data_IF_049737023563
#
_entry.id   IF_049737023563
#
_cell.length_a   1.000
_cell.length_b   1.000
_cell.length_c   1.000
_cell.angle_alpha   90.00
_cell.angle_beta   90.00
_cell.angle_gamma   90.00
#
_symmetry.space_group_name_H-M   'P 1'
#
loop_
_entity.id
_entity.type
_entity.pdbx_description
1 polymer ?
#
# COMPACT_ATOMS: atom_id res chain seq x y z
N UNK A 1 6.43 -35.42 9.35
CA UNK A 1 6.19 -34.43 7.63
C UNK A 1 6.62 -32.90 7.54
N UNK A 2 7.46 -32.86 6.82
CA UNK A 2 8.08 -31.49 6.69
C UNK A 2 6.91 -30.44 6.53
N UNK A 3 6.75 -29.29 7.36
CA UNK A 3 5.78 -28.37 6.92
C UNK A 3 6.36 -27.31 6.23
N UNK A 4 6.00 -26.80 5.03
CA UNK A 4 6.44 -25.56 3.75
C UNK A 4 6.95 -24.33 4.81
N UNK A 5 7.40 -23.77 5.58
CA UNK A 5 8.04 -22.48 5.68
C UNK A 5 7.99 -21.68 4.27
N UNK A 6 7.17 -20.76 4.69
CA UNK A 6 6.97 -19.63 3.38
C UNK A 6 7.87 -18.20 3.77
N UNK A 7 8.69 -18.29 3.51
CA UNK A 7 9.49 -16.84 3.64
C UNK A 7 8.89 -15.64 2.88
N UNK A 8 8.42 -14.90 3.51
CA UNK A 8 7.45 -13.22 3.16
C UNK A 8 8.43 -12.84 3.20
N UNK A 9 8.79 -12.14 1.47
CA UNK A 9 9.85 -11.22 1.59
C UNK A 9 8.82 -9.50 1.85
N UNK A 10 9.31 -8.82 3.00
CA UNK A 10 8.32 -7.62 3.22
C UNK A 10 9.40 -6.38 3.98
N UNK A 11 9.52 -5.40 3.08
CA UNK A 11 9.91 -3.88 3.68
C UNK A 11 10.42 -3.66 4.73
N UNK A 12 11.63 -2.97 4.78
CA UNK A 12 12.41 -2.79 6.10
C UNK A 12 11.39 -2.22 7.11
N UNK A 13 11.50 -2.99 8.15
CA UNK A 13 11.12 -2.23 9.93
C UNK A 13 11.83 -2.12 10.61
N UNK A 14 12.32 -1.47 11.27
CA UNK A 14 13.58 -1.27 12.39
C UNK A 14 14.45 -2.46 12.69
N UNK A 15 15.30 -1.82 12.93
CA UNK A 15 16.65 -3.64 13.13
C UNK A 15 16.32 -3.63 14.60
N UNK A 16 15.93 -2.68 15.69
CA UNK A 16 15.97 -2.94 17.03
C UNK A 16 14.79 -3.42 17.79
N UNK A 17 13.83 -4.13 17.07
CA UNK A 17 12.83 -5.11 17.71
C UNK A 17 12.89 -6.05 16.97
N UNK A 18 13.96 -6.57 16.09
CA UNK A 18 14.24 -7.91 15.03
C UNK A 18 14.29 -8.93 16.09
N UNK A 19 15.71 -8.34 17.30
CA UNK A 19 16.04 -9.44 17.84
C UNK A 19 15.23 -9.89 19.43
N UNK A 20 14.53 -9.31 19.97
CA UNK A 20 13.72 -9.54 20.73
C UNK A 20 12.23 -10.66 19.96
N UNK A 21 11.83 -10.43 18.97
CA UNK A 21 10.90 -11.18 18.44
C UNK A 21 11.34 -12.38 17.63
N UNK A 22 12.22 -12.14 17.35
CA UNK A 22 13.10 -13.38 17.11
C UNK A 22 13.01 -14.35 18.07
N UNK A 23 13.59 -13.93 19.43
CA UNK A 23 13.62 -14.93 20.68
C UNK A 23 12.02 -15.64 20.98
N UNK A 24 11.37 -14.76 21.24
CA UNK A 24 10.22 -14.69 21.32
C UNK A 24 9.25 -15.59 20.42
N UNK A 25 9.44 -15.49 19.19
CA UNK A 25 9.11 -16.80 18.07
C UNK A 25 9.78 -17.74 18.45
N UNK A 26 11.19 -18.18 18.70
CA UNK A 26 11.61 -19.30 18.89
C UNK A 26 11.17 -20.38 19.89
N UNK A 27 10.88 -19.80 20.95
CA UNK A 27 10.31 -20.44 22.27
C UNK A 27 8.67 -20.64 21.61
N UNK A 28 7.66 -19.86 21.20
CA UNK A 28 6.83 -20.32 20.68
C UNK A 28 6.42 -21.56 19.95
N UNK A 29 7.46 -21.66 18.63
CA UNK A 29 7.86 -22.89 18.40
C UNK A 29 8.22 -23.95 19.14
N UNK A 30 9.51 -23.94 20.16
CA UNK A 30 9.71 -25.07 21.04
C UNK A 30 8.46 -25.33 21.82
N UNK A 31 7.51 -24.39 22.46
CA UNK A 31 6.40 -24.71 23.18
C UNK A 31 4.76 -25.13 22.35
N UNK A 32 5.33 -25.00 21.44
CA UNK A 32 4.55 -25.88 19.88
C UNK A 32 5.17 -27.30 20.04
N UNK A 33 6.08 -27.56 19.59
CA UNK A 33 6.70 -28.72 19.31
C UNK A 33 6.72 -29.78 20.57
N UNK A 34 6.99 -29.41 22.06
CA UNK A 34 6.74 -29.91 23.01
C UNK A 34 5.07 -30.32 23.83
N UNK A 35 4.38 -29.41 22.89
CA UNK A 35 2.81 -30.06 22.93
C UNK A 35 2.40 -28.90 24.23
N UNK A 36 3.17 -28.20 24.50
CA UNK A 36 2.66 -26.89 25.83
C UNK A 36 2.10 -26.02 24.90
N UNK A 37 0.50 -26.44 24.89
CA UNK A 37 -0.17 -25.35 23.87
C UNK A 37 -0.60 -24.06 24.69
N UNK A 38 -0.54 -24.10 26.18
CA UNK A 38 -1.21 -23.01 26.74
C UNK A 38 0.50 -22.21 26.43
N UNK A 39 1.70 -22.38 26.75
CA UNK A 39 2.62 -21.33 26.17
C UNK A 39 2.25 -21.28 24.94
N UNK A 40 2.40 -22.33 23.78
CA UNK A 40 2.48 -21.66 22.84
C UNK A 40 1.32 -20.35 22.94
N UNK A 41 -0.01 -20.74 22.97
CA UNK A 41 -0.85 -19.42 23.02
C UNK A 41 -0.64 -18.49 24.09
N UNK A 42 0.05 -18.12 24.73
CA UNK A 42 0.64 -17.21 25.45
C UNK A 42 1.34 -16.25 24.68
N UNK A 43 2.17 -17.01 23.93
CA UNK A 43 3.78 -16.32 23.31
C UNK A 43 3.34 -15.81 21.76
N UNK A 44 1.83 -16.51 21.30
CA UNK A 44 1.68 -16.38 19.81
C UNK A 44 0.72 -15.30 20.23
N UNK A 45 0.56 -15.02 21.25
CA UNK A 45 -0.07 -13.78 21.54
C UNK A 45 -0.14 -12.22 21.45
N UNK A 46 1.37 -12.41 22.38
CA UNK A 46 2.49 -11.54 22.43
C UNK A 46 3.49 -11.20 21.28
N UNK A 47 3.38 -12.60 20.03
CA UNK A 47 3.79 -12.03 19.07
C UNK A 47 2.59 -11.15 18.04
N UNK A 48 1.52 -11.30 17.97
CA UNK A 48 0.59 -10.94 17.15
C UNK A 48 0.56 -9.62 17.96
N UNK A 49 0.42 -9.57 18.94
CA UNK A 49 0.62 -7.81 19.52
C UNK A 49 1.83 -7.47 19.29
N UNK A 50 2.92 -7.65 18.87
CA UNK A 50 3.90 -6.93 18.87
C UNK A 50 3.66 -6.77 17.61
N UNK A 51 3.53 -7.67 16.37
CA UNK A 51 3.25 -7.24 15.04
C UNK A 51 2.03 -7.70 14.09
N UNK A 52 0.65 -6.97 14.68
CA UNK A 52 -0.61 -7.21 14.17
C UNK A 52 -0.70 -8.27 12.46
N UNK A 53 -1.49 -8.52 12.31
CA UNK A 53 -1.19 -9.17 11.12
C UNK A 53 -0.34 -9.86 10.31
N UNK A 54 1.21 -10.19 10.94
CA UNK A 54 1.89 -10.66 10.13
C UNK A 54 1.84 -11.81 10.02
N UNK A 55 1.77 -12.68 8.81
CA UNK A 55 1.36 -13.71 8.64
C UNK A 55 1.63 -15.55 9.38
N UNK A 56 2.66 -14.76 9.66
CA UNK A 56 3.19 -16.50 10.80
C UNK A 56 2.81 -16.27 12.06
N UNK A 57 2.81 -15.19 12.76
CA UNK A 57 2.12 -14.83 13.74
C UNK A 57 1.03 -15.29 14.37
N UNK A 58 0.01 -14.22 13.43
CA UNK A 58 -1.21 -14.39 13.38
C UNK A 58 -1.38 -15.85 12.74
N UNK A 59 -1.04 -16.54 11.43
CA UNK A 59 -1.38 -17.96 12.01
C UNK A 59 -0.87 -18.77 12.98
N UNK A 60 0.19 -19.03 13.69
CA UNK A 60 0.32 -19.16 15.13
C UNK A 60 -0.80 -19.45 15.79
N UNK A 61 -1.43 -18.14 15.90
CA UNK A 61 -2.22 -17.49 17.06
C UNK A 61 -3.42 -17.99 16.40
N UNK A 62 -4.03 -18.27 15.00
CA UNK A 62 -5.17 -19.11 15.54
C UNK A 62 -5.04 -20.57 15.61
N UNK A 63 -4.11 -20.90 15.22
CA UNK A 63 -3.54 -22.73 15.47
C UNK A 63 -3.29 -22.81 17.09
N UNK A 64 -2.85 -21.83 17.98
CA UNK A 64 -2.73 -22.14 19.26
C UNK A 64 -4.26 -21.70 20.37
N UNK A 65 -4.63 -20.90 19.62
CA UNK A 65 -6.20 -20.53 20.33
C UNK A 65 -7.20 -21.96 19.96
N UNK A 66 -6.98 -23.30 18.16
CA UNK A 66 -7.42 -24.13 18.02
C UNK A 66 -7.18 -25.36 19.03
N UNK A 67 -5.89 -25.30 19.04
CA UNK A 67 -5.07 -26.57 20.13
C UNK A 67 -5.41 -26.33 21.77
N UNK A 68 -5.70 -24.97 21.57
CA UNK A 68 -6.56 -24.62 23.77
C UNK A 68 -7.61 -25.07 23.32
N UNK A 69 -8.87 -25.23 22.25
CA UNK A 69 -10.12 -25.14 22.70
C UNK A 69 -11.17 -24.23 22.77
N UNK A 70 -10.06 -23.26 21.85
CA UNK A 70 -11.20 -22.01 21.72
C UNK A 70 -11.21 -21.26 20.40
N UNK A 71 -12.37 -21.88 20.52
CA UNK A 71 -12.94 -22.36 18.99
C UNK A 71 -13.72 -21.19 18.13
N UNK A 72 -14.29 -20.05 19.12
CA UNK A 72 -14.41 -18.88 18.52
C UNK A 72 -13.38 -18.11 17.90
N UNK A 73 -12.41 -18.02 19.31
CA UNK A 73 -11.18 -16.86 18.56
C UNK A 73 -10.32 -17.64 17.79
N UNK A 74 -10.16 -19.26 17.18
CA UNK A 74 -9.92 -19.43 16.45
C UNK A 74 -10.12 -19.11 15.35
N UNK A 75 -11.07 -19.37 15.22
CA UNK A 75 -11.76 -18.77 13.63
C UNK A 75 -12.17 -17.54 13.33
N UNK A 76 -12.69 -16.45 14.29
CA UNK A 76 -12.17 -15.15 14.23
C UNK A 76 -10.79 -14.82 13.31
N UNK A 77 -9.46 -15.25 14.01
CA UNK A 77 -8.75 -15.03 13.68
C UNK A 77 -8.48 -15.89 11.99
N UNK A 78 -8.92 -16.78 12.38
CA UNK A 78 -8.61 -17.57 10.70
C UNK A 78 -9.72 -17.10 9.93
N UNK A 79 -10.64 -16.03 9.80
CA UNK A 79 -10.88 -14.54 9.27
C UNK A 79 -10.54 -13.92 8.32
N UNK A 80 -9.75 -13.41 9.62
CA UNK A 80 -8.57 -12.34 9.62
C UNK A 80 -7.75 -12.78 8.59
N UNK A 81 -6.97 -13.88 8.59
CA UNK A 81 -6.00 -14.58 7.77
C UNK A 81 -6.91 -14.57 6.47
N UNK A 82 -8.05 -15.14 6.15
CA UNK A 82 -8.31 -15.35 4.96
C UNK A 82 -8.47 -13.90 4.20
N UNK A 83 -9.26 -12.96 4.98
CA UNK A 83 -9.78 -11.62 4.25
C UNK A 83 -7.99 -11.04 3.12
N UNK A 84 -6.98 -10.98 4.78
CA UNK A 84 -5.73 -11.10 3.76
C UNK A 84 -5.54 -11.77 2.75
N UNK A 85 -5.23 -13.41 2.63
CA UNK A 85 -4.68 -14.16 2.12
C UNK A 85 -5.47 -15.55 1.94
N UNK A 86 -6.36 -15.49 1.10
CA UNK A 86 -6.78 -16.21 0.55
C UNK A 86 -6.57 -17.47 0.43
N UNK A 87 -5.53 -17.51 0.01
CA UNK A 87 -4.20 -19.10 -0.13
C UNK A 87 -3.83 -19.39 0.28
N UNK A 88 -4.05 -19.24 1.61
CA UNK A 88 -3.65 -19.89 3.15
C UNK A 88 -4.21 -21.34 2.84
N UNK A 89 -3.59 -22.39 3.15
CA UNK A 89 -3.89 -23.43 3.29
C UNK A 89 -4.17 -23.80 4.57
N UNK A 90 -5.18 -24.00 5.37
CA UNK A 90 -5.47 -24.40 6.22
C UNK A 90 -6.82 -25.33 6.82
N UNK A 91 -7.16 -25.86 5.52
CA UNK A 91 -8.15 -27.11 5.55
C UNK A 91 -7.30 -28.12 6.22
N UNK A 92 -6.62 -28.79 5.68
CA UNK A 92 -5.92 -29.87 5.69
C UNK A 92 -5.04 -29.77 7.08
N UNK A 93 -5.14 -28.50 7.96
CA UNK A 93 -3.57 -28.72 8.97
C UNK A 93 -4.54 -29.45 10.38
N UNK A 94 -3.91 -30.38 10.95
CA UNK A 94 -4.29 -31.25 12.23
C UNK A 94 -4.31 -29.97 12.71
N UNK A 95 -3.51 -28.66 13.30
CA UNK A 95 -4.15 -27.94 14.55
C UNK A 95 -5.74 -27.40 14.14
N UNK A 96 -5.98 -27.55 13.19
CA UNK A 96 -7.70 -27.04 13.08
C UNK A 96 -8.90 -28.21 13.22
N UNK A 97 -8.42 -29.33 13.39
CA UNK A 97 -8.99 -30.70 13.48
C UNK A 97 -10.60 -30.26 14.04
N UNK A 98 -10.07 -29.79 15.25
CA UNK A 98 -11.34 -29.39 16.38
C UNK A 98 -11.78 -28.63 15.98
N UNK A 99 -11.93 -27.68 14.79
CA UNK A 99 -12.71 -26.66 14.97
C UNK A 99 -13.63 -27.07 12.98
N UNK A 100 -13.21 -27.96 12.78
CA UNK A 100 -13.45 -28.15 10.60
C UNK A 100 -14.88 -28.44 10.74
N UNK A 101 -15.46 -28.66 11.68
CA UNK A 101 -16.84 -30.18 11.81
C UNK A 101 -18.09 -28.16 12.03
N UNK A 102 -17.11 -26.86 12.56
CA UNK A 102 -18.37 -25.80 12.55
C UNK A 102 -18.85 -25.37 11.71
N UNK A 103 -19.79 -24.17 11.73
CA UNK A 103 -20.04 -23.63 10.44
C UNK A 103 -19.49 -23.00 10.04
N UNK A 104 -19.19 -22.06 11.34
CA UNK A 104 -18.36 -20.72 10.68
C UNK A 104 -16.99 -21.31 9.97
N UNK A 105 -16.67 -22.62 10.26
CA UNK A 105 -14.99 -23.01 9.49
C UNK A 105 -15.57 -23.30 7.82
N UNK A 106 -17.08 -23.74 7.64
CA UNK A 106 -17.20 -23.86 6.18
C UNK A 106 -17.02 -22.46 5.87
N UNK A 107 -18.04 -21.16 6.31
CA UNK A 107 -18.28 -20.16 5.85
C UNK A 107 -16.43 -19.01 5.65
N UNK A 108 -15.87 -19.83 6.03
CA UNK A 108 -14.23 -19.54 6.29
C UNK A 108 -13.90 -19.54 4.40
N UNK A 109 -14.49 -21.00 4.19
CA UNK A 109 -13.92 -22.05 3.00
C UNK A 109 -14.91 -21.03 1.74
N UNK A 110 -16.49 -20.91 1.92
CA UNK A 110 -17.12 -20.02 1.22
C UNK A 110 -16.64 -18.92 0.64
N UNK A 111 -15.80 -18.16 2.02
CA UNK A 111 -15.32 -16.85 1.92
C UNK A 111 -13.74 -17.03 0.73
N UNK A 112 -13.78 -17.95 0.84
CA UNK A 112 -11.90 -18.04 0.12
C UNK A 112 -12.06 -18.53 -0.91
N UNK A 113 -13.59 -18.97 -1.67
CA UNK A 113 -13.89 -19.34 -2.82
C UNK A 113 -14.77 -18.21 -3.05
N UNK A 114 -15.32 -16.98 -2.54
CA UNK A 114 -15.76 -15.81 -2.95
C UNK A 114 -14.53 -15.01 -3.59
N UNK A 115 -13.57 -14.97 -2.93
CA UNK A 115 -12.69 -13.73 -3.28
C UNK A 115 -11.73 -14.46 -3.97
N UNK A 116 -11.93 -15.74 -4.34
CA UNK A 116 -10.91 -16.44 -5.69
C UNK A 116 -11.53 -15.97 -7.19
N UNK A 117 -12.76 -15.60 -7.39
CA UNK A 117 -13.27 -15.03 -8.08
C UNK A 117 -12.96 -13.31 -9.20
N UNK A 118 -12.63 -13.94 -10.13
CA UNK A 118 -12.13 -12.87 -11.10
C UNK A 118 -13.21 -12.25 -11.32
N UNK A 119 -12.75 -10.51 -10.74
CA UNK A 119 -13.68 -9.09 -11.54
C UNK A 119 -12.93 -8.52 -12.12
N UNK A 120 -13.33 -8.15 -13.42
CA UNK A 120 -12.21 -7.48 -14.22
C UNK A 120 -13.39 -6.29 -15.16
N UNK A 121 -13.26 -5.42 -14.41
CA UNK A 121 -14.05 -4.42 -14.28
C UNK A 121 -13.12 -3.09 -14.87
N UNK A 122 -12.03 -3.23 -14.94
CA UNK A 122 -10.61 -2.11 -15.75
C UNK A 122 -10.08 -2.81 -17.33
N UNK A 123 -9.87 -1.58 -17.96
CA UNK A 123 -9.56 -2.13 -19.38
C UNK A 123 -7.84 -1.97 -19.26
N UNK A 124 -7.26 -2.32 -20.41
CA UNK A 124 -5.48 -2.58 -20.71
C UNK A 124 -6.03 -1.15 -21.68
N UNK A 125 -5.11 -0.43 -21.72
CA UNK A 125 -5.45 1.16 -22.55
C UNK A 125 -3.91 1.26 -23.04
N UNK A 126 -2.64 1.34 -22.40
CA UNK A 126 -1.42 1.64 -22.87
C UNK A 126 -0.50 0.54 -22.47
N UNK A 127 0.62 0.10 -22.77
CA UNK A 127 1.50 -0.67 -22.68
C UNK A 127 3.12 0.48 -22.95
N UNK A 128 4.03 0.81 -22.16
CA UNK A 128 5.40 1.82 -22.00
C UNK A 128 5.67 1.01 -22.49
N UNK A 129 6.61 2.09 -23.59
CA UNK A 129 7.98 1.16 -24.38
C UNK A 129 9.09 0.80 -23.30
N UNK A 130 9.21 2.05 -22.37
CA UNK A 130 10.33 1.41 -21.61
C UNK A 130 10.16 0.43 -20.20
N UNK A 131 10.87 -0.98 -20.44
CA UNK A 131 10.47 -2.11 -19.50
C UNK A 131 10.78 -1.59 -18.18
N UNK A 132 11.96 -1.26 -18.26
CA UNK A 132 12.92 -1.07 -16.82
C UNK A 132 12.23 0.06 -16.10
N UNK A 133 11.54 0.82 -16.21
CA UNK A 133 10.80 1.99 -15.85
C UNK A 133 10.43 2.04 -14.44
N UNK A 134 9.42 0.69 -13.85
CA UNK A 134 9.38 1.27 -12.77
C UNK A 134 8.41 1.81 -12.23
N UNK A 135 7.46 1.99 -12.86
CA UNK A 135 6.43 3.30 -12.21
C UNK A 135 5.66 3.21 -11.16
N UNK A 136 5.23 4.34 -10.58
CA UNK A 136 5.01 3.73 -9.38
C UNK A 136 3.81 5.06 -9.23
N UNK A 137 3.82 6.44 -9.47
CA UNK A 137 3.01 7.43 -9.87
C UNK A 137 2.51 7.97 -11.54
N UNK A 138 1.36 8.28 -11.69
CA UNK A 138 1.02 8.46 -12.88
C UNK A 138 0.15 10.07 -12.75
N UNK A 139 0.32 10.75 -13.77
CA UNK A 139 -0.62 11.98 -13.97
C UNK A 139 -0.75 12.61 -15.17
N UNK A 140 -2.06 12.86 -15.41
CA UNK A 140 -2.45 13.66 -16.51
C UNK A 140 -2.58 15.11 -16.60
N UNK A 141 -1.62 15.37 -17.32
CA UNK A 141 -1.86 17.03 -17.26
C UNK A 141 -3.04 17.71 -18.01
N UNK A 142 -4.05 17.96 -17.84
CA UNK A 142 -5.24 18.67 -18.46
C UNK A 142 -5.36 19.86 -19.32
N UNK A 143 -4.06 20.34 -18.90
CA UNK A 143 -4.27 21.99 -20.01
C UNK A 143 -3.39 21.27 -21.20
N UNK A 144 -2.41 20.51 -21.10
CA UNK A 144 -1.26 19.73 -21.78
C UNK A 144 -1.78 18.53 -22.50
N UNK A 145 -2.46 18.25 -21.99
CA UNK A 145 -3.02 16.99 -22.96
C UNK A 145 -2.42 15.94 -23.12
N UNK A 146 -1.46 15.66 -21.88
CA UNK A 146 -0.21 14.84 -21.88
C UNK A 146 -0.37 13.57 -20.95
N UNK A 147 0.21 12.51 -20.69
CA UNK A 147 0.82 11.86 -19.43
C UNK A 147 2.16 11.83 -19.24
N UNK A 148 2.22 11.71 -17.68
CA UNK A 148 3.70 11.73 -16.61
C UNK A 148 3.29 10.44 -15.77
N UNK A 149 4.61 9.63 -16.08
CA UNK A 149 4.40 8.70 -14.95
C UNK A 149 6.03 8.79 -14.77
N UNK A 150 5.89 8.11 -13.27
CA UNK A 150 6.80 8.49 -12.48
C UNK A 150 8.47 7.41 -12.65
N UNK A 151 9.00 6.66 -12.36
CA UNK A 151 10.28 5.90 -12.38
C UNK A 151 10.79 5.68 -11.15
N UNK A 152 10.84 4.62 -10.22
CA UNK A 152 11.44 3.92 -9.25
C UNK A 152 12.78 3.98 -9.67
N UNK A 153 13.05 2.90 -10.23
CA UNK A 153 14.27 2.70 -10.82
C UNK A 153 14.97 3.53 -11.30
N UNK A 154 14.76 4.00 -12.23
CA UNK A 154 14.94 5.04 -13.31
C UNK A 154 15.47 6.38 -13.04
N UNK A 155 14.98 6.98 -11.87
CA UNK A 155 15.09 8.52 -10.89
C UNK A 155 14.74 9.27 -12.12
N UNK A 156 13.37 8.98 -12.51
CA UNK A 156 13.12 9.97 -13.56
C UNK A 156 11.57 9.90 -13.98
N UNK A 157 11.29 11.46 -14.66
CA UNK A 157 9.59 11.22 -15.07
C UNK A 157 9.80 11.18 -16.50
N UNK A 158 9.06 10.33 -16.98
CA UNK A 158 8.65 9.98 -18.51
C UNK A 158 7.41 10.80 -18.70
N UNK A 159 7.40 11.35 -20.08
CA UNK A 159 6.02 11.30 -20.72
C UNK A 159 6.09 10.34 -22.00
N UNK A 160 4.34 10.35 -22.00
CA UNK A 160 4.37 8.68 -23.04
C UNK A 160 3.11 9.54 -23.92
N UNK A 161 3.30 9.08 -25.64
CA UNK A 161 1.56 8.99 -26.59
C UNK A 161 1.05 8.13 -26.44
N UNK A 162 0.31 8.24 -27.19
CA UNK A 162 -0.89 7.04 -27.42
C UNK A 162 -0.49 5.84 -27.49
N UNK A 163 0.74 5.80 -28.01
CA UNK A 163 1.19 4.25 -28.46
C UNK A 163 1.89 3.67 -27.29
N UNK A 164 2.03 4.38 -26.43
CA UNK A 164 3.45 4.40 -25.58
C UNK A 164 4.67 4.60 -25.51
N UNK A 165 4.83 5.56 -25.86
CA UNK A 165 6.24 5.46 -26.69
C UNK A 165 6.95 6.53 -25.63
N UNK A 166 7.68 5.93 -24.61
CA UNK A 166 7.77 6.72 -23.62
C UNK A 166 9.39 8.14 -23.93
N UNK A 167 9.29 9.03 -23.78
CA UNK A 167 10.35 10.33 -23.60
C UNK A 167 10.54 10.81 -22.60
N UNK A 168 11.86 11.17 -21.98
CA UNK A 168 12.13 12.06 -21.14
C UNK A 168 11.42 12.73 -20.56
N UNK A 169 10.99 13.10 -19.41
CA UNK A 169 10.52 14.84 -19.08
C UNK A 169 11.20 15.30 -18.66
N UNK A 170 11.55 14.70 -17.26
CA UNK A 170 12.65 15.09 -16.38
C UNK A 170 13.66 14.37 -15.67
N UNK A 171 14.99 14.64 -15.79
CA UNK A 171 15.82 13.46 -15.46
C UNK A 171 17.12 14.37 -14.37
N UNK A 172 16.82 14.95 -13.93
CA UNK A 172 17.49 15.91 -12.49
C UNK A 172 16.77 15.39 -11.01
N UNK A 173 16.09 14.20 -10.61
CA UNK A 173 15.90 13.88 -9.74
C UNK A 173 17.32 13.05 -9.02
N UNK A 174 17.33 13.17 -7.32
CA UNK A 174 18.51 12.59 -6.89
C UNK A 174 17.99 10.97 -6.96
N UNK A 175 16.88 10.72 -6.45
CA UNK A 175 16.15 9.34 -5.74
C UNK A 175 15.15 8.85 -6.98
N UNK A 176 14.46 7.97 -6.05
CA UNK A 176 13.59 7.01 -6.82
C UNK A 176 12.25 8.24 -7.01
N UNK A 177 11.32 8.36 -7.71
CA UNK A 177 10.35 9.24 -7.83
C UNK A 177 9.05 8.09 -7.90
N UNK A 178 7.95 8.84 -6.85
CA UNK A 178 6.95 7.79 -6.30
C UNK A 178 5.89 8.52 -6.73
N UNK A 179 5.35 10.01 -6.60
CA UNK A 179 3.94 10.54 -6.99
C UNK A 179 4.54 11.67 -7.71
N UNK A 180 3.30 12.06 -8.45
CA UNK A 180 3.33 13.21 -9.54
C UNK A 180 2.06 13.90 -9.07
N UNK A 181 1.85 15.49 -8.72
CA UNK A 181 0.55 16.17 -8.50
C UNK A 181 0.86 17.56 -9.01
N UNK A 182 -0.09 18.60 -9.68
CA UNK A 182 0.23 19.61 -10.05
C UNK A 182 -0.70 20.91 -9.35
N UNK A 183 0.04 21.69 -8.92
CA UNK A 183 -0.78 22.97 -8.69
C UNK A 183 -1.76 23.05 -9.26
N UNK A 184 -3.08 23.94 -8.88
CA UNK A 184 -4.54 24.23 -9.64
C UNK A 184 -4.50 24.97 -11.12
N UNK A 185 -3.64 25.28 -11.22
CA UNK A 185 -3.02 26.14 -12.21
C UNK A 185 -1.98 25.27 -13.60
N UNK A 186 -1.65 24.51 -12.95
CA UNK A 186 -1.08 23.46 -13.69
C UNK A 186 0.43 24.47 -14.28
N UNK A 187 1.04 24.98 -13.45
CA UNK A 187 2.42 25.89 -13.31
C UNK A 187 3.73 24.99 -12.91
N UNK A 188 3.39 24.27 -11.75
CA UNK A 188 4.04 23.64 -11.09
C UNK A 188 3.50 22.45 -11.03
N UNK A 189 4.82 21.36 -10.93
CA UNK A 189 4.88 19.88 -10.97
C UNK A 189 5.23 19.65 -9.42
N UNK A 190 4.96 19.05 -8.23
CA UNK A 190 5.34 18.48 -6.93
C UNK A 190 5.06 17.05 -7.48
N UNK A 191 6.61 16.34 -6.95
CA UNK A 191 7.31 15.08 -6.94
C UNK A 191 7.49 14.53 -5.58
N UNK A 192 7.37 13.63 -5.42
CA UNK A 192 7.58 13.05 -4.39
C UNK A 192 8.48 11.90 -4.58
N UNK A 193 10.07 12.25 -3.81
CA UNK A 193 10.87 11.43 -4.22
C UNK A 193 11.88 10.54 -2.95
N UNK A 194 12.31 9.25 -2.74
CA UNK A 194 12.89 8.73 -2.03
C UNK A 194 13.83 7.75 -2.05
N UNK A 195 14.93 7.88 -1.57
CA UNK A 195 16.46 6.97 -1.64
C UNK A 195 15.88 5.89 -0.89
N UNK A 196 15.83 4.63 -2.12
CA UNK A 196 14.96 3.20 -1.69
C UNK A 196 16.40 1.95 -2.82
N UNK A 197 16.64 1.16 -1.90
CA UNK A 197 17.67 -0.03 -2.28
C UNK A 197 17.03 0.16 -4.21
N UNK A 198 16.07 -0.27 -4.84
CA UNK A 198 15.50 -0.80 -5.57
C UNK A 198 15.93 0.47 -6.87
N UNK A 199 16.28 1.71 -6.71
CA UNK A 199 16.86 2.54 -7.51
C UNK A 199 18.17 1.98 -7.81
N UNK A 200 18.47 2.93 -9.39
CA UNK A 200 19.87 2.84 -9.62
C UNK A 200 21.02 3.91 -9.34
N UNK A 201 21.77 3.50 -8.67
CA UNK A 201 22.95 3.88 -8.09
C UNK A 201 22.29 4.21 -6.20
N UNK A 202 21.84 3.59 -5.88
CA UNK A 202 21.75 3.05 -4.44
C UNK A 202 23.24 3.10 -3.43
N UNK A 203 22.59 3.67 -2.53
CA UNK A 203 24.01 3.43 -1.85
C UNK A 203 23.21 3.47 -0.25
N UNK A 204 24.45 3.31 1.14
CA UNK A 204 23.87 3.46 2.19
C UNK A 204 24.09 4.93 2.71
N UNK A 205 24.72 5.46 2.29
CA UNK A 205 25.18 6.87 3.00
C UNK A 205 23.72 7.47 2.22
N UNK A 206 22.95 7.75 1.18
CA UNK A 206 21.39 7.83 1.00
C UNK A 206 20.60 7.41 1.52
N UNK A 207 20.47 6.38 2.16
CA UNK A 207 19.23 5.63 2.59
C UNK A 207 18.61 6.48 3.80
N UNK A 208 17.13 6.29 3.10
CA UNK A 208 16.37 7.12 4.21
C UNK A 208 15.74 8.44 3.69
N UNK A 209 16.73 9.07 2.85
CA UNK A 209 16.55 10.22 2.44
C UNK A 209 15.59 10.70 1.27
N UNK A 210 15.15 11.61 1.77
CA UNK A 210 13.55 12.08 0.76
C UNK A 210 13.95 13.04 0.12
N UNK A 211 13.06 13.68 -0.81
CA UNK A 211 13.07 15.62 -1.23
C UNK A 211 11.63 15.71 -2.16
N UNK A 212 11.08 16.64 -1.60
CA UNK A 212 10.31 17.26 -2.75
C UNK A 212 10.70 18.20 -3.90
N UNK A 213 10.35 17.66 -4.66
CA UNK A 213 10.75 18.37 -5.94
C UNK A 213 9.39 19.60 -6.00
N UNK A 214 9.66 21.13 -6.82
CA UNK A 214 8.64 21.74 -7.27
C UNK A 214 9.51 22.03 -8.24
N UNK A 215 8.47 21.74 -9.34
CA UNK A 215 9.43 21.97 -10.53
C UNK A 215 8.28 22.88 -11.84
N UNK A 216 9.14 23.71 -12.58
CA UNK A 216 7.75 24.43 -13.63
C UNK A 216 7.71 23.93 -14.55
N UNK A 217 6.48 23.88 -15.05
CA UNK A 217 5.79 22.60 -15.90
C UNK A 217 6.72 22.93 -17.27
N UNK A 218 6.10 24.67 -17.86
CA UNK A 218 6.85 25.26 -18.82
C UNK A 218 7.43 24.66 -19.62
N UNK A 219 8.82 25.12 -18.47
CA UNK A 219 10.26 25.47 -18.98
C UNK A 219 10.82 23.99 -18.41
N UNK A 220 10.03 23.31 -17.52
CA UNK A 220 11.10 21.77 -16.58
C UNK A 220 11.84 22.04 -15.84
N UNK A 221 11.71 23.36 -15.65
CA UNK A 221 12.80 23.61 -14.33
C UNK A 221 13.06 23.80 -13.32
N UNK A 222 13.45 22.92 -12.58
CA UNK A 222 13.74 22.49 -11.07
C UNK A 222 13.61 24.20 -10.13
N UNK A 223 12.68 24.50 -9.40
CA UNK A 223 12.39 25.88 -8.79
C UNK A 223 13.18 25.15 -7.40
N UNK A 224 13.11 23.87 -7.29
CA UNK A 224 13.12 24.03 -5.05
C UNK A 224 12.83 22.83 -5.24
N UNK A 225 14.23 22.38 -4.28
CA UNK A 225 14.37 21.05 -3.53
C UNK A 225 13.65 21.38 -2.01
N UNK A 226 12.47 20.29 -1.79
CA UNK A 226 12.49 20.40 0.15
C UNK A 226 12.98 19.19 0.66
N UNK A 227 14.43 18.89 1.33
CA UNK A 227 15.00 17.46 1.31
C UNK A 227 14.72 17.66 3.49
N UNK A 228 14.63 15.90 3.18
CA UNK A 228 15.20 15.36 4.65
C UNK A 228 16.29 14.63 4.65
N UNK A 229 16.54 14.22 6.06
CA UNK A 229 17.26 13.20 6.22
C UNK A 229 17.28 12.50 7.09
N UNK A 230 17.06 11.46 7.41
CA UNK A 230 16.67 9.96 8.34
C UNK A 230 16.14 8.86 7.96
N UNK A 231 15.08 8.55 8.15
CA UNK A 231 14.78 7.35 7.64
C UNK A 231 13.25 7.49 7.23
N UNK A 232 13.27 7.89 5.60
CA UNK A 232 12.28 8.83 5.18
C UNK A 232 11.71 7.99 3.94
N UNK A 233 10.42 7.51 4.04
CA UNK A 233 9.79 7.27 2.25
C UNK A 233 8.63 8.34 1.72
N UNK A 234 8.50 9.51 1.21
CA UNK A 234 7.80 9.87 0.60
C UNK A 234 7.26 9.09 -0.15
N UNK A 235 5.79 8.71 0.08
CA UNK A 235 5.44 7.63 -1.16
C UNK A 235 4.30 8.08 -2.09
N UNK A 236 3.42 9.21 -1.13
CA UNK A 236 2.29 10.25 -2.04
C UNK A 236 2.33 11.33 -1.34
N UNK A 237 1.87 12.35 -2.27
CA UNK A 237 1.10 13.66 -2.05
C UNK A 237 0.14 14.16 -2.92
N UNK A 238 -0.55 15.23 -1.98
CA UNK A 238 -1.59 15.81 -2.58
C UNK A 238 -1.50 17.49 -2.76
N UNK A 239 -2.16 17.87 -3.30
CA UNK A 239 -2.16 19.61 -3.99
C UNK A 239 -3.56 19.91 -3.60
N UNK A 240 -3.60 20.81 -2.91
CA UNK A 240 -5.29 21.33 -2.67
C UNK A 240 -5.58 22.08 -3.52
N UNK A 241 -6.71 22.81 -3.94
CA UNK A 241 -6.80 24.44 -4.58
C UNK A 241 -6.46 25.24 -4.29
N UNK A 242 -5.71 25.45 -3.05
CA UNK A 242 -5.13 26.67 -2.93
C UNK A 242 -3.79 26.44 -3.00
N UNK A 243 -3.15 25.16 -3.21
CA UNK A 243 -1.70 24.95 -3.79
C UNK A 243 -0.84 24.87 -2.35
N UNK A 244 -1.51 24.05 -1.80
CA UNK A 244 -0.72 23.60 -0.45
C UNK A 244 -0.74 22.12 -0.61
N UNK A 245 0.87 21.68 -0.11
CA UNK A 245 1.06 20.58 -0.51
C UNK A 245 1.50 19.44 1.04
N UNK A 246 0.43 18.44 0.75
CA UNK A 246 0.68 17.46 1.99
C UNK A 246 1.47 16.07 1.08
N UNK A 247 2.06 15.72 2.11
CA UNK A 247 2.89 14.72 1.95
C UNK A 247 2.86 13.34 2.83
N UNK A 248 2.31 12.17 2.70
CA UNK A 248 2.52 10.82 3.35
C UNK A 248 3.80 10.04 3.08
N UNK A 249 4.74 9.91 4.39
CA UNK A 249 6.03 9.23 4.87
C UNK A 249 5.16 8.07 5.14
N UNK A 250 5.77 7.05 4.53
CA UNK A 250 6.11 5.30 4.51
C UNK A 250 6.84 5.22 5.85
N UNK A 251 8.13 5.49 5.91
CA UNK A 251 9.20 4.97 6.61
C UNK A 251 9.09 5.37 8.16
N UNK A 252 8.44 6.51 8.42
CA UNK A 252 7.99 7.22 9.49
C UNK A 252 6.66 8.05 9.48
N UNK A 253 5.44 7.10 10.30
CA UNK A 253 4.08 7.65 10.27
C UNK A 253 3.81 9.33 10.57
N UNK A 254 4.19 9.94 9.60
CA UNK A 254 4.10 11.64 9.82
C UNK A 254 3.65 11.98 8.14
N UNK A 255 2.44 12.69 8.74
CA UNK A 255 2.23 13.96 7.60
C UNK A 255 2.78 15.18 7.53
N UNK A 256 3.29 15.40 6.22
CA UNK A 256 4.54 16.99 6.35
C UNK A 256 3.20 17.89 5.16
N UNK A 257 3.84 18.68 5.73
CA UNK A 257 3.31 20.27 4.32
C UNK A 257 4.18 20.98 4.29
N UNK A 258 3.91 21.89 2.97
CA UNK A 258 4.78 22.80 2.56
C UNK A 258 4.19 23.86 3.00
N UNK A 259 4.78 25.04 3.66
CA UNK A 259 4.48 26.09 4.67
C UNK A 259 5.03 27.02 4.32
N UNK A 260 4.96 28.33 3.43
CA UNK A 260 6.10 29.78 3.51
C UNK A 260 7.44 28.90 2.74
N UNK A 261 7.24 28.09 2.04
CA UNK A 261 8.45 27.62 1.06
C UNK A 261 9.66 26.80 2.22
N UNK A 262 8.91 26.07 3.36
CA UNK A 262 9.60 25.05 4.32
C UNK A 262 8.64 23.32 4.42
N UNK A 263 9.36 22.66 4.37
CA UNK A 263 8.73 21.54 4.64
C UNK A 263 8.56 21.31 6.29
N UNK A 264 7.24 21.35 6.37
CA UNK A 264 6.97 20.93 8.17
C UNK A 264 6.23 20.06 8.79
N UNK A 265 6.78 19.33 9.56
CA UNK A 265 5.87 18.28 10.17
C UNK A 265 4.55 18.09 10.54
N UNK A 266 3.34 18.58 9.79
CA UNK A 266 1.75 18.59 9.68
C UNK A 266 1.23 17.97 10.76
N UNK A 267 1.84 16.54 10.75
CA UNK A 267 0.55 15.81 11.87
C UNK A 267 2.00 14.44 12.17
N UNK A 268 2.11 14.19 13.14
CA UNK A 268 3.03 13.02 13.64
C UNK A 268 1.86 12.21 14.23
N UNK A 269 1.89 10.99 13.05
CA UNK A 269 1.27 9.78 13.72
C UNK A 269 2.02 8.35 14.39
N UNK A 270 3.11 8.33 14.51
CA UNK A 270 4.09 7.52 14.76
C UNK A 270 3.53 6.29 16.47
N UNK A 271 2.63 7.14 16.60
CA UNK A 271 1.91 6.43 18.47
C UNK A 271 1.01 5.57 17.71
N UNK A 272 0.36 5.52 16.81
CA UNK A 272 -0.71 5.26 15.99
C UNK A 272 -1.19 4.98 14.73
N UNK A 273 -0.32 5.43 14.16
CA UNK A 273 0.10 4.62 12.84
C UNK A 273 1.49 3.84 12.29
N UNK A 274 1.68 3.05 11.48
CA UNK A 274 2.51 2.04 11.21
C UNK A 274 3.28 2.33 9.53
N UNK A 275 2.73 2.63 8.97
CA UNK A 275 3.57 2.72 7.25
C UNK A 275 2.27 3.40 6.35
N UNK A 276 2.27 4.79 6.12
CA UNK A 276 1.46 5.48 5.36
C UNK A 276 1.39 5.44 3.99
N UNK A 277 0.65 4.92 3.32
CA UNK A 277 0.53 4.85 2.23
C UNK A 277 0.09 6.38 1.17
N UNK A 278 -1.13 5.89 0.14
CA UNK A 278 -1.90 6.67 -0.54
C UNK A 278 -2.66 7.73 0.04
N UNK A 279 -3.00 9.18 -0.33
CA UNK A 279 -3.59 10.65 0.43
C UNK A 279 -4.22 11.09 -0.42
N UNK A 280 -4.94 11.50 0.12
CA UNK A 280 -6.58 12.05 -0.78
C UNK A 280 -7.25 12.79 0.17
N UNK A 281 -7.64 13.81 -1.12
CA UNK A 281 -8.58 14.92 -0.34
C UNK A 281 -10.03 14.70 -0.27
N UNK A 282 -11.00 14.96 0.33
CA UNK A 282 -12.60 14.64 -0.28
C UNK A 282 -13.32 15.91 -1.03
N UNK A 283 -14.14 15.95 -1.36
CA UNK A 283 -14.55 17.23 -2.22
C UNK A 283 -14.12 18.45 -2.13
N UNK A 284 -14.86 18.90 -0.52
CA UNK A 284 -14.81 20.08 0.38
C UNK A 284 -12.98 20.72 0.54
N UNK A 285 -11.99 19.51 0.05
CA UNK A 285 -10.96 19.89 0.90
C UNK A 285 -10.88 20.27 2.51
N UNK A 286 -11.95 19.69 2.70
CA UNK A 286 -12.24 19.68 4.31
C UNK A 286 -11.51 18.68 5.10
N UNK A 287 -11.12 17.29 4.38
CA UNK A 287 -10.60 16.23 5.21
C UNK A 287 -9.61 16.09 4.11
N UNK A 288 -8.79 15.20 4.86
CA UNK A 288 -7.35 14.60 4.71
C UNK A 288 -7.57 12.99 4.77
N UNK A 289 -7.41 11.87 3.52
CA UNK A 289 -7.87 11.05 4.28
C UNK A 289 -6.42 10.11 3.68
N UNK A 290 -5.50 9.35 4.48
CA UNK A 290 -4.62 8.59 4.68
C UNK A 290 -4.80 7.45 4.80
N UNK A 291 -4.19 6.56 3.60
CA UNK A 291 -4.33 5.24 4.04
C UNK A 291 -2.53 4.75 5.17
N UNK A 292 -3.10 3.69 5.88
CA UNK A 292 -1.98 2.91 6.63
C UNK A 292 -1.97 1.27 6.01
N UNK A 293 -1.39 1.29 5.64
CA UNK A 293 -0.96 -0.18 5.31
C UNK A 293 -1.21 -1.46 5.95
N UNK A 294 -1.40 -1.09 7.08
CA UNK A 294 -1.61 -2.37 8.23
C UNK A 294 -3.15 -1.98 9.11
N UNK A 295 -3.16 -0.91 9.51
CA UNK A 295 -4.26 0.05 9.83
C UNK A 295 -5.55 0.61 9.19
N UNK A 296 -5.55 0.53 8.31
CA UNK A 296 -6.46 0.93 7.20
C UNK A 296 -6.53 2.43 6.97
N UNK A 297 -7.55 3.56 7.25
CA UNK A 297 -7.67 4.47 6.45
C UNK A 297 -7.66 5.76 7.58
N UNK A 298 -7.54 6.46 7.93
CA UNK A 298 -7.42 7.81 9.07
C UNK A 298 -7.98 9.06 8.02
N UNK A 299 -9.47 9.27 8.59
CA UNK A 299 -9.57 10.99 8.18
C UNK A 299 -9.25 11.55 8.91
N UNK A 300 -8.65 13.29 8.41
CA UNK A 300 -8.06 13.85 9.55
C UNK A 300 -8.97 15.46 9.11
N UNK A 301 -9.82 15.87 9.83
CA UNK A 301 -10.07 17.34 9.56
C UNK A 301 -8.62 18.10 9.54
N UNK A 302 -8.91 18.61 8.48
CA UNK A 302 -7.43 20.14 7.57
C UNK A 302 -7.24 20.92 8.93
N UNK A 303 -8.42 21.48 9.24
CA UNK A 303 -8.11 22.52 10.00
C UNK A 303 -7.84 22.31 11.53
N UNK A 304 -8.36 21.59 12.40
CA UNK A 304 -8.25 21.01 13.25
C UNK A 304 -7.28 20.24 14.20
N UNK A 305 -6.88 19.24 12.64
CA UNK A 305 -6.00 17.96 12.75
C UNK A 305 -6.49 16.83 13.66
N UNK A 306 -7.83 16.64 13.76
CA UNK A 306 -8.50 15.52 14.35
C UNK A 306 -8.81 14.62 13.56
N UNK A 307 -8.02 13.67 13.93
CA UNK A 307 -8.28 12.26 12.92
C UNK A 307 -9.12 11.35 13.58
N UNK A 308 -9.73 10.23 12.95
CA UNK A 308 -10.66 9.60 13.32
C UNK A 308 -10.40 8.40 11.98
N UNK A 309 -9.59 6.72 12.50
CA UNK A 309 -9.86 6.09 11.89
C UNK A 309 -10.68 5.38 11.19
N UNK A 310 -10.98 5.22 9.94
CA UNK A 310 -12.80 4.98 9.67
C UNK A 310 -12.37 2.96 9.97
N UNK A 311 -13.99 2.55 10.62
CA UNK A 311 -14.28 1.69 10.83
C UNK A 311 -14.45 0.60 9.71
N UNK A 312 -14.12 -0.44 9.22
CA UNK A 312 -14.20 -1.38 8.28
C UNK A 312 -15.32 -2.29 8.78
N UNK A 313 -16.11 -2.61 7.57
CA UNK A 313 -17.04 -3.89 8.56
C UNK A 313 -16.21 -5.25 8.47
N UNK A 314 -16.10 -5.96 9.23
CA UNK A 314 -15.77 -7.49 9.44
C UNK A 314 -15.65 -8.39 8.36
N UNK A 315 -16.15 -8.15 6.76
CA UNK A 315 -16.04 -8.91 5.80
C UNK A 315 -14.97 -8.26 4.61
N UNK A 316 -14.14 -7.19 5.32
CA UNK A 316 -13.54 -6.79 4.37
C UNK A 316 -12.15 -6.34 5.13
N UNK A 317 -10.74 -6.57 4.62
CA UNK A 317 -9.53 -6.42 4.83
C UNK A 317 -9.28 -5.00 4.90
N UNK A 318 -8.57 -4.34 6.08
CA UNK A 318 -7.89 -3.08 6.29
C UNK A 318 -6.76 -2.90 5.62
N UNK A 319 -5.86 -4.04 5.95
CA UNK A 319 -4.46 -4.43 4.96
C UNK A 319 -3.97 -4.13 4.04
N UNK A 320 -3.34 -4.00 3.23
CA UNK A 320 -3.01 -3.63 2.14
C UNK A 320 -3.09 -2.73 1.31
N UNK A 321 -4.13 -1.13 1.79
CA UNK A 321 -4.28 -0.04 0.81
C UNK A 321 -3.04 0.27 0.95
N UNK A 322 -2.99 0.92 -0.49
CA UNK A 322 -1.48 1.56 -1.32
C UNK A 322 -2.08 2.62 -1.16
N UNK A 323 -2.66 2.33 -2.95
CA UNK A 323 -3.28 3.85 -3.23
C UNK A 323 -4.40 4.02 -3.25
N UNK A 324 -4.95 5.26 -2.64
CA UNK A 324 -5.97 5.91 -2.55
C UNK A 324 -6.78 7.32 -3.48
N UNK A 325 -7.75 7.09 -3.78
CA UNK A 325 -8.39 8.15 -4.42
C UNK A 325 -9.77 7.98 -3.89
N UNK A 326 -10.59 9.56 -3.87
CA UNK A 326 -11.45 10.20 -3.51
C UNK A 326 -12.62 10.28 -4.80
N UNK A 327 -13.86 10.09 -4.78
CA UNK A 327 -14.61 10.16 -6.24
C UNK A 327 -16.11 9.64 -5.17
N UNK A 328 -17.02 10.86 -4.98
CA UNK A 328 -18.58 10.25 -5.08
C UNK A 328 -19.17 10.26 -3.66
N UNK A 329 -18.55 10.89 -3.11
CA UNK A 329 -18.40 10.19 -1.19
C UNK A 329 -17.73 8.87 -1.03
N UNK A 330 -16.71 8.31 -2.00
CA UNK A 330 -16.37 7.12 -1.35
C UNK A 330 -14.85 7.03 -1.72
N UNK A 331 -14.19 6.35 -1.30
CA UNK A 331 -13.05 6.00 -1.07
C UNK A 331 -12.37 4.62 -2.18
N UNK A 332 -11.48 5.09 -3.13
CA UNK A 332 -11.40 3.73 -4.73
C UNK A 332 -10.01 3.75 -4.04
N UNK A 333 -9.72 2.21 -3.41
CA UNK A 333 -8.49 1.87 -2.87
C UNK A 333 -7.97 0.30 -3.70
N UNK A 334 -6.77 1.07 -4.13
CA UNK A 334 -5.38 -0.08 -4.58
C UNK A 334 -5.35 -0.83 -3.09
N UNK A 335 -5.30 -2.12 -3.23
CA UNK A 335 -5.34 -3.20 -2.22
C UNK A 335 -4.26 -4.06 -2.78
N UNK A 336 -2.94 -3.88 -2.61
CA UNK A 336 -1.99 -5.01 -2.58
C UNK A 336 -1.06 -5.61 -2.31
N UNK A 337 -1.37 -5.17 -0.98
CA UNK A 337 -0.82 -5.98 0.13
C UNK A 337 -2.05 -7.30 0.85
N UNK A 338 -2.76 -7.52 -0.10
CA UNK A 338 -3.68 -8.62 0.18
C UNK A 338 -3.87 -9.58 -1.30
N UNK A 339 -3.75 -10.98 -0.83
CA UNK A 339 -4.28 -12.12 -2.02
C UNK A 339 -5.67 -12.50 -1.82
N UNK A 340 -6.10 -12.22 -3.45
CA UNK A 340 -5.62 -11.91 -4.36
C UNK A 340 -5.76 -10.20 -4.46
N UNK A 341 -4.72 -10.04 -5.12
CA UNK A 341 -4.55 -8.02 -4.79
C UNK A 341 -6.01 -7.33 -6.00
N UNK A 342 -6.62 -6.28 -5.04
CA UNK A 342 -8.14 -5.81 -5.42
C UNK A 342 -7.86 -4.48 -5.39
N UNK A 343 -9.06 -3.95 -6.23
CA UNK A 343 -9.61 -3.06 -6.22
C UNK A 343 -10.74 -2.65 -5.38
N UNK A 344 -11.01 -1.66 -4.68
CA UNK A 344 -12.04 -1.65 -3.52
C UNK A 344 -12.77 -0.15 -3.54
N UNK A 345 -14.10 0.11 -3.67
CA UNK A 345 -15.24 1.31 -3.45
C UNK A 345 -15.24 1.15 -2.05
N UNK A 346 -14.72 2.10 -1.16
CA UNK A 346 -15.54 1.98 0.20
C UNK A 346 -16.42 3.36 0.11
N UNK A 347 -17.28 3.13 0.21
CA UNK A 347 -18.67 4.29 0.29
C UNK A 347 -18.65 4.66 1.86
N UNK A 348 -18.69 5.87 1.77
CA UNK A 348 -18.71 6.50 3.19
C UNK A 348 -20.33 7.05 3.65
N UNK A 349 -20.30 7.80 4.93
CA UNK A 349 -21.46 8.26 5.49
C UNK A 349 -21.42 9.70 4.92
N UNK A 350 -22.30 10.31 5.24
CA UNK A 350 -22.31 11.78 4.82
C UNK A 350 -21.59 12.66 5.36
N UNK A 351 -21.31 12.42 7.01
CA UNK A 351 -19.79 12.96 7.79
C UNK A 351 -18.64 12.27 7.12
N UNK A 352 -18.70 12.02 6.17
CA UNK A 352 -17.39 11.05 5.91
C UNK A 352 -16.06 10.45 6.99
N UNK A 353 -17.10 10.09 8.14
CA UNK A 353 -16.17 9.82 8.81
C UNK A 353 -16.60 7.98 9.21
N UNK A 354 -17.11 7.19 9.12
CA UNK A 354 -17.20 5.77 8.49
C UNK A 354 -17.47 5.38 7.18
N UNK A 355 -17.18 4.13 6.79
CA UNK A 355 -17.24 3.31 5.76
C UNK A 355 -19.10 2.64 5.91
N UNK A 356 -19.79 2.53 5.57
CA UNK A 356 -20.95 2.20 5.32
C UNK A 356 -20.98 0.96 4.52
N UNK A 357 -20.46 0.95 3.45
CA UNK A 357 -20.70 -0.52 2.37
C UNK A 357 -19.44 -0.34 1.11
N UNK A 358 -19.15 -1.53 1.06
CA UNK A 358 -17.73 -1.67 -0.05
C UNK A 358 -18.47 -2.29 -1.47
N UNK A 359 -17.49 -2.34 -2.47
CA UNK A 359 -17.99 -3.06 -3.60
C UNK A 359 -16.40 -2.69 -4.24
N UNK A 360 -15.84 -4.49 -4.55
CA UNK A 360 -14.84 -4.37 -5.13
C UNK A 360 -15.11 -4.61 -6.45
N UNK A 361 -13.87 -3.83 -6.92
CA UNK A 361 -14.01 -3.22 -8.66
C UNK A 361 -13.52 -4.53 -9.32
N UNK A 362 -11.90 -4.64 -9.38
CA UNK A 362 -11.44 -5.68 -9.58
C UNK A 362 -10.66 -6.43 -8.70
N UNK A 363 -10.65 -7.96 -9.10
CA UNK A 363 -10.11 -8.79 -8.22
C UNK A 363 -9.71 -9.89 -8.57
N UNK A 364 -8.58 -10.34 -8.38
CA UNK A 364 -7.33 -11.71 -9.06
C UNK A 364 -7.26 -11.73 -10.53
N UNK A 365 -6.90 -10.38 -11.05
CA UNK A 365 -6.50 -10.90 -12.30
C UNK A 365 -4.88 -10.58 -12.10
N UNK A 366 -4.95 -11.64 -13.55
CA UNK A 366 -3.39 -12.36 -13.64
C UNK A 366 -2.74 -11.09 -14.11
N UNK A 367 -2.90 -9.86 -14.95
CA UNK A 367 -2.05 -8.65 -14.94
C UNK A 367 -1.91 -8.08 -13.94
N UNK A 368 -2.38 -8.07 -12.68
CA UNK A 368 -2.10 -7.62 -11.68
C UNK A 368 -0.78 -7.87 -10.93
N UNK A 369 0.02 -7.32 -11.01
CA UNK A 369 1.19 -7.22 -10.19
C UNK A 369 1.90 -6.17 -9.59
N UNK A 370 1.43 -6.28 -8.27
CA UNK A 370 1.81 -4.89 -7.14
C UNK A 370 1.29 -3.58 -8.12
N UNK A 371 -0.27 -3.16 -8.31
CA UNK A 371 -0.45 -2.10 -8.57
C UNK A 371 -0.24 -1.06 -7.50
N UNK A 372 -0.08 0.19 -7.81
CA UNK A 372 0.41 0.83 -6.00
C UNK A 372 -0.42 2.11 -6.53
N UNK A 373 -0.11 3.58 -7.09
CA UNK A 373 -1.11 4.72 -7.23
C UNK A 373 -1.95 4.60 -8.49
N UNK A 374 -2.61 5.62 -8.30
CA UNK A 374 -3.97 5.71 -9.24
C UNK A 374 -3.80 7.20 -9.42
N UNK A 375 -4.64 7.90 -10.44
CA UNK A 375 -4.93 8.98 -10.70
C UNK A 375 -5.92 8.99 -11.43
N UNK A 376 -7.50 10.10 -11.06
CA UNK A 376 -8.65 10.13 -11.20
C UNK A 376 -8.23 11.12 -12.63
N UNK A 377 -9.03 11.14 -13.49
CA UNK A 377 -9.46 11.89 -14.65
C UNK A 377 -11.26 11.64 -15.12
N UNK A 378 -11.69 12.93 -14.83
CA UNK A 378 -13.19 13.23 -14.49
C UNK A 378 -13.44 11.52 -13.51
N UNK A 379 -14.26 11.05 -14.24
CA UNK A 379 -15.29 9.56 -13.54
C UNK A 379 -14.17 8.42 -13.65
N UNK A 380 -13.21 8.42 -14.33
CA UNK A 380 -12.44 7.46 -14.74
C UNK A 380 -11.02 7.05 -13.71
N UNK A 381 -10.66 6.15 -13.26
CA UNK A 381 -9.52 6.08 -12.50
C UNK A 381 -8.32 4.97 -13.47
N UNK A 382 -7.17 5.66 -13.75
CA UNK A 382 -6.02 5.02 -14.38
C UNK A 382 -4.76 4.52 -13.36
N UNK A 383 -4.20 3.69 -13.27
CA UNK A 383 -3.01 3.00 -12.69
C UNK A 383 -2.51 2.00 -13.30
N UNK A 384 -0.99 1.77 -12.99
CA UNK A 384 -0.33 0.89 -13.55
C UNK A 384 -0.57 -0.33 -12.87
N UNK A 385 -0.83 -1.44 -13.46
CA UNK A 385 -1.06 -2.52 -13.13
C UNK A 385 -0.25 -3.82 -12.68
N UNK A 386 0.93 -3.64 -13.32
CA UNK A 386 2.42 -4.55 -13.33
C UNK A 386 3.54 -4.26 -12.47
N UNK A 387 3.42 -3.52 -11.83
CA UNK A 387 4.85 -2.37 -11.22
C UNK A 387 6.03 -3.50 -11.04
N UNK A 388 7.33 -3.43 -11.09
CA UNK A 388 7.85 -4.71 -11.12
C UNK A 388 8.74 -4.91 -9.25
N UNK A 389 8.11 -4.67 -8.28
CA UNK A 389 8.42 -5.04 -7.22
C UNK A 389 8.71 -5.94 -7.31
N UNK A 390 7.86 -7.39 -7.30
CA UNK A 390 8.86 -8.54 -7.21
C UNK A 390 9.64 -9.41 -7.17
N UNK A 391 10.01 -8.65 -8.64
CA UNK A 391 11.23 -9.25 -9.56
C UNK A 391 12.32 -8.39 -9.17
N UNK A 392 12.79 -8.01 -8.21
CA UNK A 392 14.08 -7.48 -7.35
C UNK A 392 14.75 -8.88 -6.81
N UNK A 393 15.53 -8.80 -6.76
CA UNK A 393 16.37 -9.50 -6.01
C UNK A 393 16.92 -9.48 -4.77
N UNK A 394 17.49 -10.25 -4.20
CA UNK A 394 17.86 -9.76 -2.39
C UNK A 394 18.69 -8.58 -2.81
N UNK A 395 19.71 -8.77 -3.90
CA UNK A 395 20.82 -7.45 -4.13
C UNK A 395 19.90 -6.80 -4.85
N UNK A 396 18.79 -6.47 -4.81
CA UNK A 396 17.99 -5.36 -5.34
C UNK A 396 18.39 -4.96 -7.14
N UNK A 397 18.92 -6.31 -7.89
CA UNK A 397 18.52 -6.74 -8.75
C UNK A 397 17.79 -6.55 -9.58
N UNK A 398 16.76 -5.56 -10.83
CA UNK A 398 15.38 -6.63 -11.50
C UNK A 398 15.97 -7.66 -12.36
N UNK A 399 15.16 -8.08 -12.07
CA UNK A 399 15.42 -9.25 -13.51
C UNK A 399 14.27 -9.07 -14.52
N UNK A 400 14.72 -8.41 -15.30
CA UNK A 400 14.07 -7.80 -16.72
C UNK A 400 13.77 -9.24 -17.61
N UNK A 401 13.65 -10.56 -17.42
CA UNK A 401 13.44 -11.60 -17.90
C UNK A 401 11.56 -11.94 -17.25
N UNK A 402 11.48 -11.25 -16.14
CA UNK A 402 10.34 -12.15 -15.70
C UNK A 402 8.68 -11.61 -15.65
N UNK A 403 9.24 -10.43 -16.24
CA UNK A 403 7.87 -9.26 -16.44
C UNK A 403 7.85 -8.17 -17.96
N UNK A 404 6.93 -8.07 -17.93
CA UNK A 404 6.03 -7.44 -19.46
C UNK A 404 6.36 -6.05 -19.15
N UNK A 405 6.30 -5.28 -20.46
CA UNK A 405 6.15 -3.51 -20.28
C UNK A 405 5.48 -3.23 -19.44
N UNK A 406 5.62 -1.97 -18.70
CA UNK A 406 3.96 -1.75 -17.49
C UNK A 406 3.09 -1.22 -18.38
N UNK A 407 2.17 -1.55 -17.78
CA UNK A 407 0.29 -1.70 -18.18
C UNK A 407 -0.14 -0.36 -17.60
N UNK A 408 -0.64 0.43 -18.54
CA UNK A 408 -1.73 1.34 -17.71
C UNK A 408 -2.89 1.01 -17.94
N UNK A 409 -3.73 0.78 -16.98
CA UNK A 409 -5.34 0.52 -16.95
C UNK A 409 -6.32 1.43 -16.69
N UNK A 410 -7.24 1.63 -17.28
CA UNK A 410 -8.62 2.71 -17.31
C UNK A 410 -9.39 1.53 -16.39
N UNK A 411 -9.99 2.41 -15.15
CA UNK A 411 -11.47 1.85 -14.59
C UNK A 411 -12.47 3.10 -14.62
N UNK A 412 -13.53 3.01 -14.97
CA UNK A 412 -14.52 3.78 -14.96
C UNK A 412 -15.43 3.48 -13.28
N UNK A 413 -16.04 4.70 -13.58
CA UNK A 413 -16.23 4.78 -11.57
C UNK A 413 -17.51 5.06 -11.86
N UNK A 414 -18.51 5.41 -12.51
CA UNK A 414 -19.62 5.37 -12.87
C UNK A 414 -20.73 4.44 -13.17
#
# INVERSE_FOLDING_TARGET
MMQKFRLFVLLLIGVSGFGQTKVLYNQSVEAYKSKDYVLFLKLAKQLDSIRPTHPAYTYNLASAYSLNGKIEEALSVLKKIVLANNTIAFEDDADFESIKMEGSFKDLLALKASQSKTIETSVEKIRLSEKDLHPEGLLYLQKRKFWLASSIRNKKIVSFDENGKCSDWFTECSYSVFALKTDSDEKYLWVACSAIPEMKGFSKEIDGKSEILKIEIATKKLIKRYAVDGNHVFGDLIVTKNNEVYISDSAEPIIYKIEKENLVVWKDLRKEAFNLQGIALNKKESKLFVADYLKGIISIDIKSQKGNWLEFSEETSKKGIDGLVFYKNSLIAIQNGVVPIRIVRYNLDETETKIIDFKVLDNNREEFNEPALATLVKNKMYFFANSPWKFYDKDFQLDESKFENPKLFELDLD
#
